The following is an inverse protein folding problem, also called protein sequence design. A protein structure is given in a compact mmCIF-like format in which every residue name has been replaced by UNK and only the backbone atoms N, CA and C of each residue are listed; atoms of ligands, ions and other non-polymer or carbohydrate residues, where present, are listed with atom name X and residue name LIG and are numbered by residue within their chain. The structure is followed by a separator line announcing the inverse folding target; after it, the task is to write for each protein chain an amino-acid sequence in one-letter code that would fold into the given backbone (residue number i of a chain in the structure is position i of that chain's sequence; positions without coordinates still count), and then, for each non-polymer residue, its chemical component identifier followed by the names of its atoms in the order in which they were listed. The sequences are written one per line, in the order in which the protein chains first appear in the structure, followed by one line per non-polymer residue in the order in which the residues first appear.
data_IF_444233810584
#
_entry.id   IF_444233810584
#
_cell.length_a   1.000
_cell.length_b   1.000
_cell.length_c   1.000
_cell.angle_alpha   90.00
_cell.angle_beta   90.00
_cell.angle_gamma   90.00
#
_symmetry.space_group_name_H-M   'P 1'
#
loop_
_entity.id
_entity.type
_entity.pdbx_description
1 polymer ?
#
# COMPACT_ATOMS: atom_id res chain seq x y z
N UNK A 1 -34.33 -6.49 25.63
CA UNK A 1 -34.12 -7.53 24.04
C UNK A 1 -32.14 -7.37 24.13
N UNK A 2 -31.63 -8.04 24.22
CA UNK A 2 -30.33 -8.08 24.31
C UNK A 2 -29.57 -8.20 22.82
N UNK A 3 -29.36 -7.34 22.58
CA UNK A 3 -28.81 -6.75 21.09
C UNK A 3 -27.75 -7.36 20.75
N UNK A 4 -27.27 -8.79 20.36
CA UNK A 4 -26.35 -9.11 19.88
C UNK A 4 -25.85 -9.12 18.36
N UNK A 5 -25.45 -7.59 18.48
CA UNK A 5 -24.70 -7.51 17.24
C UNK A 5 -22.97 -7.57 17.65
N UNK A 6 -23.00 -8.62 16.33
CA UNK A 6 -21.26 -8.36 16.53
C UNK A 6 -20.59 -7.42 15.09
N UNK A 7 -19.63 -7.20 15.56
CA UNK A 7 -18.57 -6.33 14.46
C UNK A 7 -17.33 -6.57 13.94
N UNK A 8 -16.69 -6.21 13.01
CA UNK A 8 -15.26 -6.60 12.75
C UNK A 8 -14.89 -5.15 12.03
N UNK A 9 -14.14 -4.80 11.77
CA UNK A 9 -13.04 -3.60 11.61
C UNK A 9 -11.77 -3.88 10.87
N UNK A 10 -11.08 -3.32 9.37
CA UNK A 10 -9.89 -3.30 9.57
C UNK A 10 -9.74 -2.34 9.74
N UNK A 11 -8.48 -2.45 10.49
CA UNK A 11 -7.48 -0.82 10.59
C UNK A 11 -5.98 -1.46 11.10
N UNK A 12 -5.20 -0.15 10.83
CA UNK A 12 -3.81 0.21 11.31
C UNK A 12 -3.03 0.04 9.60
N UNK A 13 -1.79 -0.30 9.69
CA UNK A 13 -0.85 -0.78 8.75
C UNK A 13 -1.23 -1.98 7.87
N UNK A 14 -0.59 -2.02 6.87
CA UNK A 14 -0.83 -3.24 5.74
C UNK A 14 -1.97 -3.78 5.44
N UNK A 15 -2.75 -2.84 4.46
CA UNK A 15 -4.13 -3.08 4.29
C UNK A 15 -5.50 -3.18 4.93
N UNK A 16 -4.79 -2.76 6.58
CA UNK A 16 -5.44 -2.58 7.50
C UNK A 16 -5.51 -4.04 8.57
N UNK A 17 -4.74 -4.89 8.24
CA UNK A 17 -4.35 -6.07 9.03
C UNK A 17 -3.33 -5.71 10.21
N UNK A 18 -2.99 -4.60 10.75
CA UNK A 18 -2.12 -4.39 12.04
C UNK A 18 -3.18 -3.72 13.24
N UNK A 19 -4.21 -3.97 13.13
CA UNK A 19 -4.71 -3.40 13.93
C UNK A 19 -6.72 -3.78 13.96
N UNK A 20 -6.94 -4.74 12.82
CA UNK A 20 -7.77 -5.58 12.27
C UNK A 20 -8.61 -6.47 14.11
N UNK A 21 -9.84 -6.18 14.20
CA UNK A 21 -10.10 -6.67 15.34
C UNK A 21 -12.12 -6.55 15.21
N UNK A 22 -12.06 -8.00 15.90
CA UNK A 22 -13.82 -7.94 15.87
C UNK A 22 -14.17 -8.26 17.11
N UNK A 23 -15.52 -7.93 17.78
CA UNK A 23 -16.38 -7.96 18.94
C UNK A 23 -17.69 -8.01 19.11
N UNK A 24 -18.55 -7.81 20.15
CA UNK A 24 -19.48 -7.00 20.87
C UNK A 24 -19.79 -5.77 20.59
N UNK A 25 -20.60 -5.52 20.13
CA UNK A 25 -21.49 -4.19 19.58
C UNK A 25 -22.32 -3.90 20.85
N UNK A 26 -21.75 -3.14 21.80
CA UNK A 26 -22.51 -2.73 22.81
C UNK A 26 -22.17 -0.96 22.80
N UNK A 27 -23.02 -0.45 23.91
CA UNK A 27 -22.53 1.01 24.44
C UNK A 27 -20.97 1.04 25.21
N UNK A 28 -20.48 0.13 25.39
CA UNK A 28 -19.01 0.28 25.99
C UNK A 28 -18.06 -0.21 25.59
N UNK A 29 -18.33 -0.62 24.21
CA UNK A 29 -17.23 -1.31 23.23
C UNK A 29 -16.46 -0.06 22.29
N UNK A 30 -15.18 -0.49 22.30
CA UNK A 30 -14.67 0.66 21.42
C UNK A 30 -14.57 -0.22 20.16
N UNK A 31 -15.08 0.33 19.16
CA UNK A 31 -15.12 -0.76 17.83
C UNK A 31 -14.48 -0.22 16.60
N UNK A 32 -13.77 1.00 16.80
CA UNK A 32 -13.18 1.53 15.99
C UNK A 32 -11.49 2.10 16.16
N UNK A 33 -10.78 2.13 15.01
CA UNK A 33 -9.85 2.75 15.10
C UNK A 33 -9.99 4.07 14.06
N UNK A 34 -9.33 5.06 14.80
CA UNK A 34 -9.69 6.55 14.32
C UNK A 34 -8.85 6.93 13.57
N UNK A 35 -8.56 8.12 12.78
CA UNK A 35 -7.98 8.89 12.01
C UNK A 35 -7.38 7.82 10.77
N UNK A 36 -5.89 7.90 10.32
CA UNK A 36 -5.57 7.63 9.02
C UNK A 36 -5.22 5.60 9.17
N UNK A 37 -5.56 5.38 10.25
CA UNK A 37 -6.00 3.81 10.50
C UNK A 37 -7.32 3.31 10.66
N UNK A 38 -8.28 3.94 10.29
CA UNK A 38 -9.35 3.64 10.33
C UNK A 38 -9.97 2.94 9.24
N UNK A 39 -10.24 2.04 9.16
CA UNK A 39 -11.31 1.26 8.01
C UNK A 39 -12.80 1.11 8.09
N UNK A 40 -13.13 0.46 7.04
CA UNK A 40 -14.57 -0.32 6.90
C UNK A 40 -14.92 -0.61 8.59
N UNK A 41 -16.34 0.00 8.57
CA UNK A 41 -17.14 -0.93 9.78
C UNK A 41 -17.85 -2.11 9.42
N UNK A 42 -18.11 -3.12 9.93
CA UNK A 42 -18.70 -4.10 9.27
C UNK A 42 -19.76 -4.52 10.80
N UNK A 43 -21.22 -4.61 10.62
CA UNK A 43 -21.87 -4.84 11.82
C UNK A 43 -22.53 -6.04 11.00
N UNK A 44 -23.00 -7.15 12.01
CA UNK A 44 -23.77 -8.86 12.07
C UNK A 44 -24.25 -8.83 12.82
N UNK A 45 -25.57 -9.68 12.72
CA UNK A 45 -26.36 -10.43 14.02
C UNK A 45 -25.75 -11.80 14.17
N UNK A 46 -25.21 -11.82 15.33
CA UNK A 46 -24.57 -13.11 16.28
C UNK A 46 -25.54 -14.01 16.64
N UNK A 47 -26.98 -13.91 16.51
CA UNK A 47 -27.48 -15.16 16.86
C UNK A 47 -27.95 -15.81 15.44
N UNK A 48 -27.58 -15.17 14.38
CA UNK A 48 -27.62 -16.31 13.05
C UNK A 48 -26.06 -16.24 13.01
N UNK A 49 -24.89 -15.76 13.65
CA UNK A 49 -23.80 -16.37 13.95
C UNK A 49 -22.81 -15.46 12.16
N UNK A 50 -23.47 -14.53 12.23
CA UNK A 50 -23.07 -14.06 10.54
C UNK A 50 -23.06 -14.66 9.22
N UNK A 51 -24.31 -15.32 9.41
CA UNK A 51 -24.77 -16.32 8.46
C UNK A 51 -26.21 -15.60 7.18
N UNK A 52 -26.35 -13.92 7.77
CA UNK A 52 -27.48 -13.52 7.65
C UNK A 52 -27.08 -12.22 7.13
N UNK A 53 -27.85 -11.12 7.65
CA UNK A 53 -27.83 -9.72 7.96
C UNK A 53 -26.56 -9.44 7.95
N UNK A 54 -25.85 -8.47 6.97
CA UNK A 54 -24.41 -8.00 6.99
C UNK A 54 -25.20 -6.45 7.17
N UNK A 55 -23.84 -5.38 7.91
CA UNK A 55 -24.32 -3.66 7.51
C UNK A 55 -22.44 -3.66 7.36
N UNK A 56 -22.15 -2.92 5.94
CA UNK A 56 -20.97 -2.19 5.92
C UNK A 56 -21.27 -0.24 6.42
N UNK A 57 -20.75 0.07 6.80
CA UNK A 57 -20.25 1.40 6.98
C UNK A 57 -18.86 2.21 6.29
N UNK A 58 -18.77 2.38 5.39
CA UNK A 58 -17.25 3.01 5.06
C UNK A 58 -17.66 4.02 3.87
N UNK A 59 -16.44 4.98 3.99
CA UNK A 59 -16.28 5.98 2.79
C UNK A 59 -16.57 5.57 1.33
N UNK A 60 -17.00 6.31 0.94
CA UNK A 60 -16.98 6.37 -0.84
C UNK A 60 -17.18 7.23 -1.42
N UNK A 61 -15.80 7.88 -1.10
CA UNK A 61 -15.27 8.73 -1.68
C UNK A 61 -13.88 9.31 -0.72
N UNK A 62 -13.17 10.29 -1.28
CA UNK A 62 -11.85 10.53 -0.81
C UNK A 62 -11.07 9.99 0.42
N UNK A 63 -11.22 8.07 0.18
CA UNK A 63 -10.72 7.61 1.04
C UNK A 63 -9.18 8.16 2.23
N UNK A 64 -7.98 8.22 1.01
CA UNK A 64 -7.80 9.05 2.55
C UNK A 64 -7.46 10.34 2.89
N UNK A 65 -8.58 11.36 3.08
CA UNK A 65 -9.09 11.89 3.72
C UNK A 65 -10.12 11.66 4.58
N UNK A 66 -10.47 11.04 4.48
CA UNK A 66 -12.05 10.55 5.85
C UNK A 66 -11.40 9.95 6.83
N UNK A 67 -11.58 10.40 7.49
CA UNK A 67 -11.30 9.81 9.05
C UNK A 67 -12.88 9.23 9.76
N UNK A 68 -12.81 8.39 10.38
CA UNK A 68 -13.48 7.51 11.50
C UNK A 68 -13.55 8.39 13.14
N UNK A 69 -14.30 8.71 13.59
CA UNK A 69 -14.16 8.61 15.13
C UNK A 69 -15.77 8.02 16.24
N UNK A 70 -15.32 7.53 17.14
CA UNK A 70 -16.08 7.19 18.00
C UNK A 70 -16.51 7.83 19.29
N UNK A 71 -17.35 8.63 19.53
CA UNK A 71 -17.68 9.45 20.44
C UNK A 71 -18.66 8.67 21.25
N UNK A 72 -17.75 8.26 22.55
CA UNK A 72 -18.39 7.83 23.66
C UNK A 72 -18.53 9.18 24.92
N UNK A 73 -19.84 8.84 24.91
CA UNK A 73 -20.78 9.29 26.23
C UNK A 73 -20.94 8.57 27.00
N UNK A 74 -21.30 9.03 28.32
CA UNK A 74 -21.84 8.27 29.90
C UNK A 74 -22.91 7.04 29.24
N UNK A 75 -23.83 7.57 28.60
CA UNK A 75 -25.40 6.78 28.24
C UNK A 75 -25.68 6.93 26.62
N UNK A 76 -24.42 7.80 26.10
CA UNK A 76 -24.36 7.22 24.18
C UNK A 76 -23.51 6.93 23.68
N UNK A 77 -22.99 6.19 22.58
CA UNK A 77 -22.05 5.74 21.71
C UNK A 77 -22.57 6.09 19.93
N UNK A 78 -21.35 7.42 20.00
CA UNK A 78 -22.07 7.37 17.84
C UNK A 78 -20.50 7.65 17.32
N UNK A 79 -21.07 7.05 16.15
CA UNK A 79 -19.84 6.57 14.95
C UNK A 79 -20.36 8.21 14.17
N UNK A 80 -19.16 9.19 13.84
CA UNK A 80 -19.23 10.21 13.55
C UNK A 80 -17.74 9.77 11.95
N UNK A 81 -18.37 10.40 11.29
CA UNK A 81 -17.79 10.32 9.69
C UNK A 81 -17.41 11.55 8.91
N UNK A 82 -16.39 11.90 8.92
CA UNK A 82 -16.04 13.33 8.24
C UNK A 82 -14.07 13.48 7.37
N UNK A 83 -14.10 14.65 7.46
CA UNK A 83 -12.71 14.64 6.89
C UNK A 83 -11.55 14.79 8.12
N UNK A 84 -10.59 14.41 8.07
CA UNK A 84 -9.40 14.00 9.06
C UNK A 84 -9.35 15.44 9.51
N UNK A 85 -9.24 15.19 10.96
CA UNK A 85 -8.81 16.43 11.99
C UNK A 85 -7.50 17.61 11.49
N UNK A 86 -6.64 16.97 11.29
CA UNK A 86 -5.57 17.28 10.13
C UNK A 86 -5.56 18.32 9.44
N UNK A 87 -6.59 18.32 8.52
CA UNK A 87 -6.72 18.82 7.14
C UNK A 87 -7.13 20.88 7.84
N UNK A 88 -6.12 21.69 7.08
CA UNK A 88 -6.29 23.29 7.63
C UNK A 88 -7.12 23.82 6.98
N UNK A 89 -7.76 23.66 5.94
CA UNK A 89 -8.91 23.82 4.87
C UNK A 89 -9.98 22.76 4.13
N UNK A 90 -11.36 22.74 4.17
CA UNK A 90 -11.70 22.22 3.12
C UNK A 90 -12.32 23.11 1.90
N UNK A 91 -11.77 22.45 0.88
CA UNK A 91 -12.35 23.57 -0.41
C UNK A 91 -13.68 23.71 -0.86
N UNK A 92 -14.13 24.85 -1.35
CA UNK A 92 -15.32 24.91 -1.88
C UNK A 92 -15.87 24.26 -2.72
N UNK A 93 -17.22 23.91 -2.75
CA UNK A 93 -17.71 22.84 -3.40
C UNK A 93 -16.80 21.78 -3.14
N UNK A 94 -16.47 20.80 -2.08
CA UNK A 94 -15.84 19.55 -1.65
C UNK A 94 -17.25 18.78 -1.29
N UNK A 95 -17.41 17.41 -1.78
CA UNK A 95 -18.32 16.87 -2.00
C UNK A 95 -17.73 15.43 -1.13
N UNK A 96 -18.01 15.10 0.10
CA UNK A 96 -17.79 13.96 0.70
C UNK A 96 -18.57 13.25 0.87
N UNK A 97 -18.97 11.57 0.49
CA UNK A 97 -19.97 10.70 0.21
C UNK A 97 -19.38 9.39 1.15
N UNK A 98 -20.47 8.84 2.07
CA UNK A 98 -20.16 7.41 2.69
C UNK A 98 -21.40 6.66 2.09
N UNK A 99 -20.95 5.16 1.96
CA UNK A 99 -22.15 4.27 1.42
C UNK A 99 -22.36 3.36 3.19
N UNK A 100 -23.65 2.79 3.07
CA UNK A 100 -24.35 2.37 3.90
C UNK A 100 -25.09 0.59 2.89
N UNK A 101 -23.97 -0.21 3.34
CA UNK A 101 -24.24 -1.45 1.87
C UNK A 101 -24.66 -2.28 3.16
N UNK A 102 -25.75 -3.22 2.45
CA UNK A 102 -26.43 -3.90 3.63
C UNK A 102 -26.76 -5.71 2.09
N UNK A 103 -26.41 -6.80 3.06
CA UNK A 103 -26.20 -7.70 2.50
C UNK A 103 -27.00 -8.90 3.34
N UNK A 104 -27.84 -9.86 2.66
CA UNK A 104 -28.61 -10.86 3.44
C UNK A 104 -28.05 -12.16 3.10
N UNK A 105 -26.69 -12.59 2.99
CA UNK A 105 -26.24 -13.25 2.43
C UNK A 105 -24.69 -13.42 3.07
N UNK A 106 -25.00 -13.42 4.45
CA UNK A 106 -23.44 -13.09 5.81
C UNK A 106 -22.44 -12.63 5.31
N UNK A 107 -21.90 -12.75 6.19
CA UNK A 107 -20.55 -11.57 5.94
C UNK A 107 -19.32 -12.39 4.93
N UNK A 108 -19.08 -13.51 4.71
CA UNK A 108 -18.16 -13.62 3.91
C UNK A 108 -18.72 -12.92 2.43
N UNK A 109 -20.11 -13.39 2.00
CA UNK A 109 -20.62 -12.99 0.65
C UNK A 109 -20.76 -11.59 0.36
N UNK A 110 -21.59 -11.36 1.46
CA UNK A 110 -21.93 -9.75 1.95
C UNK A 110 -20.76 -8.38 1.53
N UNK A 111 -19.36 -9.08 1.97
CA UNK A 111 -18.19 -8.18 2.00
C UNK A 111 -17.57 -8.48 0.83
N UNK A 112 -17.71 -9.26 -0.10
CA UNK A 112 -17.61 -9.75 -1.64
C UNK A 112 -18.42 -8.98 -2.38
N UNK A 113 -19.61 -9.23 -2.11
CA UNK A 113 -20.85 -7.96 -2.79
C UNK A 113 -20.72 -6.83 -2.56
N UNK A 114 -20.30 -5.75 -0.74
CA UNK A 114 -19.82 -4.70 -1.25
C UNK A 114 -18.92 -4.48 -1.80
N UNK A 115 -17.43 -5.47 -1.78
CA UNK A 115 -16.16 -5.33 -2.63
C UNK A 115 -16.64 -4.69 -4.36
N UNK A 116 -17.43 -5.43 -4.84
CA UNK A 116 -18.09 -5.59 -6.08
C UNK A 116 -18.76 -4.31 -6.20
N UNK A 117 -19.53 -4.16 -4.83
CA UNK A 117 -20.35 -2.77 -5.36
C UNK A 117 -19.51 -1.36 -5.56
N UNK A 118 -17.98 -1.71 -4.79
CA UNK A 118 -17.34 -0.63 -4.83
C UNK A 118 -16.34 -0.50 -6.12
N UNK A 119 -15.81 -1.58 -6.53
CA UNK A 119 -15.49 -1.85 -7.57
C UNK A 119 -16.45 -1.28 -8.83
N UNK A 120 -17.74 -1.64 -8.92
CA UNK A 120 -18.44 -1.09 -9.81
C UNK A 120 -18.68 0.48 -10.47
N UNK A 121 -18.98 0.96 -8.89
CA UNK A 121 -19.32 2.25 -8.38
C UNK A 121 -17.80 3.21 -8.91
N UNK A 122 -16.24 2.85 -9.20
CA UNK A 122 -15.06 3.49 -9.72
C UNK A 122 -14.88 2.78 -10.98
N UNK A 123 -15.53 2.16 -11.43
CA UNK A 123 -15.70 1.59 -13.19
C UNK A 123 -14.18 0.87 -12.93
N UNK A 124 -13.32 0.09 -11.73
CA UNK A 124 -12.35 -0.84 -11.83
C UNK A 124 -13.13 -2.41 -12.47
N UNK A 125 -12.02 -3.29 -12.67
CA UNK A 125 -12.39 -4.39 -13.44
C UNK A 125 -11.00 -5.11 -12.52
N UNK A 126 -10.78 -6.29 -13.00
CA UNK A 126 -9.93 -7.17 -12.40
C UNK A 126 -8.66 -7.35 -13.47
N UNK A 127 -8.92 -6.85 -14.42
CA UNK A 127 -8.13 -7.07 -15.67
C UNK A 127 -6.41 -6.58 -15.37
N UNK A 128 -6.65 -5.63 -14.14
CA UNK A 128 -5.21 -5.53 -13.97
C UNK A 128 -4.42 -6.95 -12.92
N UNK A 129 -5.40 -7.14 -11.89
CA UNK A 129 -4.96 -8.53 -10.97
C UNK A 129 -4.89 -9.52 -12.08
N UNK A 130 -5.53 -9.68 -12.98
CA UNK A 130 -5.19 -11.57 -13.72
C UNK A 130 -4.19 -11.40 -14.81
N UNK A 131 -3.32 -9.95 -14.82
CA UNK A 131 -2.94 -9.86 -15.59
C UNK A 131 -1.70 -9.40 -15.00
N UNK A 132 -1.62 -8.95 -13.97
CA UNK A 132 -0.25 -9.00 -13.29
C UNK A 132 0.54 -9.83 -12.84
N UNK A 133 2.12 -9.55 -13.26
CA UNK A 133 2.35 -10.72 -12.58
C UNK A 133 3.47 -11.13 -11.76
N UNK A 134 2.94 -10.25 -10.97
CA UNK A 134 3.77 -9.84 -9.21
C UNK A 134 2.49 -10.74 -8.34
N UNK A 135 1.39 -10.69 -9.13
CA UNK A 135 0.62 -11.61 -8.13
C UNK A 135 0.29 -12.80 -8.63
N UNK A 136 0.38 -13.15 -10.10
CA UNK A 136 -0.06 -14.69 -10.30
C UNK A 136 1.08 -15.33 -10.99
N UNK A 137 2.41 -14.87 -10.24
CA UNK A 137 3.45 -15.68 -10.63
C UNK A 137 4.75 -15.50 -9.74
N UNK A 138 5.26 -17.01 -9.48
CA UNK A 138 6.62 -16.59 -8.28
C UNK A 138 7.89 -15.63 -8.55
N UNK A 139 7.87 -14.74 -7.86
CA UNK A 139 8.68 -13.24 -7.96
C UNK A 139 9.74 -13.87 -7.04
N UNK A 140 11.45 -13.75 -6.99
CA UNK A 140 12.31 -13.88 -6.54
C UNK A 140 12.44 -12.26 -5.53
N UNK A 141 12.17 -13.01 -4.49
CA UNK A 141 12.33 -11.38 -3.05
C UNK A 141 13.69 -11.21 -2.77
N UNK A 142 14.25 -9.99 -2.91
CA UNK A 142 15.88 -10.00 -1.81
C UNK A 142 15.08 -8.86 -0.57
N UNK A 143 14.42 -9.14 -0.55
CA UNK A 143 13.80 -7.75 1.07
C UNK A 143 14.22 -8.89 2.32
N UNK A 144 13.50 -8.00 2.93
CA UNK A 144 14.08 -8.62 4.53
C UNK A 144 13.61 -9.82 4.75
N UNK A 145 14.07 -10.32 5.43
CA UNK A 145 13.83 -11.94 5.46
C UNK A 145 14.50 -12.63 4.33
N UNK A 146 14.86 -12.05 3.30
CA UNK A 146 15.64 -12.96 1.89
C UNK A 146 16.82 -13.37 2.75
N UNK A 147 17.57 -14.30 1.40
CA UNK A 147 18.75 -14.85 1.91
C UNK A 147 19.89 -13.40 0.95
N UNK A 148 19.54 -12.49 0.11
CA UNK A 148 20.19 -11.90 -0.64
C UNK A 148 19.94 -10.48 -0.09
N UNK A 149 19.38 -10.10 1.00
CA UNK A 149 18.63 -9.57 1.75
C UNK A 149 20.30 -8.26 2.39
N UNK A 150 20.72 -7.23 1.54
CA UNK A 150 22.14 -6.64 2.16
C UNK A 150 23.29 -8.02 2.24
N UNK A 151 23.02 -8.85 1.16
CA UNK A 151 23.95 -10.14 0.77
C UNK A 151 24.44 -10.15 -0.31
N UNK A 152 25.63 -10.66 -0.78
CA UNK A 152 26.08 -11.31 -1.72
C UNK A 152 26.93 -12.24 -1.78
N UNK A 153 26.70 -13.29 -2.98
CA UNK A 153 27.82 -14.30 -3.02
C UNK A 153 29.43 -13.38 -2.77
N UNK A 154 30.68 -14.90 -1.88
CA UNK A 154 31.80 -14.08 -1.56
C UNK A 154 31.79 -14.04 -2.80
N UNK A 155 32.85 -12.76 -2.32
CA UNK A 155 33.23 -12.46 -3.57
C UNK A 155 32.83 -11.22 -4.93
N UNK A 156 31.84 -11.13 -5.48
CA UNK A 156 30.78 -10.98 -5.78
C UNK A 156 30.11 -10.01 -5.97
N UNK A 157 29.57 -8.77 -6.95
CA UNK A 157 28.74 -7.91 -6.64
C UNK A 157 27.51 -8.56 -6.79
N UNK A 158 26.71 -7.65 -6.51
CA UNK A 158 25.06 -7.68 -7.09
C UNK A 158 24.17 -8.05 -8.55
N UNK A 159 25.15 -7.36 -9.56
CA UNK A 159 24.81 -7.61 -10.81
C UNK A 159 25.17 -9.07 -11.11
N UNK A 160 26.38 -9.79 -10.47
CA UNK A 160 26.80 -10.77 -10.79
C UNK A 160 25.99 -12.06 -9.67
N UNK A 161 25.81 -11.59 -8.56
CA UNK A 161 25.11 -12.58 -7.70
C UNK A 161 23.41 -12.72 -8.24
N UNK A 162 23.09 -11.95 -8.93
CA UNK A 162 21.56 -11.87 -9.54
C UNK A 162 21.43 -12.68 -10.39
N UNK A 163 22.49 -12.62 -11.35
CA UNK A 163 22.66 -13.44 -12.22
C UNK A 163 22.78 -14.73 -12.16
N UNK A 164 23.82 -14.74 -11.47
CA UNK A 164 23.91 -16.51 -10.57
C UNK A 164 22.64 -16.97 -10.27
N UNK A 165 22.07 -16.15 -9.43
CA UNK A 165 20.63 -16.50 -9.05
C UNK A 165 19.63 -16.66 -9.84
N UNK A 166 19.49 -16.42 -11.18
CA UNK A 166 18.70 -16.06 -12.32
C UNK A 166 19.03 -18.51 -13.14
N UNK A 167 20.77 -18.50 -12.83
CA UNK A 167 21.01 -19.17 -13.90
C UNK A 167 20.88 -20.82 -12.91
N UNK A 168 21.58 -20.60 -11.25
CA UNK A 168 21.36 -21.40 -10.52
C UNK A 168 20.65 -22.25 -10.48
N UNK A 169 19.33 -21.36 -9.74
CA UNK A 169 18.14 -21.47 -8.75
C UNK A 169 17.07 -22.29 -10.27
N UNK A 170 16.77 -23.46 -9.56
CA UNK A 170 16.27 -24.37 -10.83
C UNK A 170 14.38 -23.92 -10.80
N UNK A 171 13.31 -23.00 -9.60
CA UNK A 171 12.39 -22.55 -9.07
C UNK A 171 12.07 -21.48 -10.76
N UNK A 172 10.88 -21.61 -11.30
CA UNK A 172 10.65 -20.80 -11.95
C UNK A 172 9.86 -19.58 -11.71
N UNK A 173 10.72 -18.56 -11.52
CA UNK A 173 10.45 -17.33 -11.27
C UNK A 173 10.49 -16.40 -12.09
N UNK A 174 9.46 -15.62 -12.16
CA UNK A 174 8.75 -14.37 -13.22
C UNK A 174 9.32 -13.29 -13.22
N UNK A 175 9.83 -13.00 -12.19
CA UNK A 175 10.41 -11.34 -11.94
C UNK A 175 11.45 -11.69 -10.57
N UNK A 176 11.98 -10.43 -10.89
CA UNK A 176 13.20 -10.63 -9.42
C UNK A 176 13.22 -9.48 -8.55
N UNK A 177 12.87 -8.94 -7.48
CA UNK A 177 12.75 -7.72 -6.40
C UNK A 177 14.31 -7.65 -6.23
N UNK A 178 14.73 -6.16 -6.35
CA UNK A 178 15.82 -5.61 -6.01
C UNK A 178 14.61 -4.58 -4.87
N UNK A 179 15.57 -4.84 -3.60
CA UNK A 179 15.31 -4.32 -2.75
C UNK A 179 16.45 -3.02 -1.95
N UNK A 180 15.72 -2.52 -1.19
CA UNK A 180 16.59 -0.96 -0.67
C UNK A 180 18.09 -0.93 -0.78
N UNK A 181 18.71 -2.10 -1.07
CA UNK A 181 20.74 -1.86 -1.32
C UNK A 181 20.87 -1.22 -2.73
N UNK A 182 19.75 -1.58 -3.83
CA UNK A 182 20.28 -0.69 -5.47
C UNK A 182 20.38 0.80 -5.59
N UNK A 183 19.91 1.78 -4.80
CA UNK A 183 19.53 3.13 -5.23
C UNK A 183 20.70 4.05 -4.70
N UNK A 184 20.49 5.22 -4.51
CA UNK A 184 21.52 6.39 -3.55
C UNK A 184 20.27 6.55 -2.28
N UNK A 185 20.57 6.35 -1.35
CA UNK A 185 20.15 7.04 -0.09
C UNK A 185 20.85 8.00 0.61
N UNK A 186 19.64 9.04 1.32
CA UNK A 186 19.94 10.30 1.59
C UNK A 186 19.86 10.47 3.07
N UNK A 187 19.52 11.69 3.34
CA UNK A 187 18.73 12.05 5.07
C UNK A 187 17.99 10.53 5.64
N UNK A 188 17.84 10.09 6.66
CA UNK A 188 17.14 9.25 7.15
C UNK A 188 17.11 7.76 6.26
N UNK A 189 18.01 7.64 5.66
CA UNK A 189 17.95 6.79 4.80
C UNK A 189 16.67 6.97 3.52
N UNK A 190 16.44 7.35 3.10
CA UNK A 190 15.59 7.77 2.23
C UNK A 190 16.11 7.72 0.60
N UNK A 191 15.31 7.65 -0.06
CA UNK A 191 15.83 7.81 -1.68
C UNK A 191 16.14 9.37 -1.76
N UNK A 192 17.44 9.24 -2.35
CA UNK A 192 18.04 10.57 -3.14
C UNK A 192 17.93 10.42 -4.41
N UNK A 193 18.30 9.58 -4.90
CA UNK A 193 18.43 9.21 -6.41
C UNK A 193 17.71 7.92 -6.52
N UNK A 194 16.96 7.78 -7.73
CA UNK A 194 16.51 6.31 -7.81
C UNK A 194 17.16 5.54 -8.94
N UNK A 195 18.51 5.25 -9.07
CA UNK A 195 19.42 5.22 -9.86
C UNK A 195 19.75 3.88 -9.56
N UNK A 196 20.45 3.23 -10.63
CA UNK A 196 21.39 2.42 -9.64
C UNK A 196 22.49 2.85 -9.21
N UNK A 197 23.36 1.83 -8.56
CA UNK A 197 24.87 2.36 -8.04
C UNK A 197 25.59 1.98 -8.89
N UNK A 198 26.45 2.72 -9.10
CA UNK A 198 27.66 1.52 -9.93
C UNK A 198 28.87 0.95 -9.32
N UNK A 199 28.93 0.91 -8.04
CA UNK A 199 29.64 0.05 -7.23
C UNK A 199 28.91 -1.25 -6.57
N UNK A 200 27.54 -1.28 -7.36
CA UNK A 200 26.53 -2.40 -7.19
C UNK A 200 26.19 -3.27 -8.72
N UNK A 201 26.20 -2.06 -9.23
CA UNK A 201 26.17 -2.41 -11.08
C UNK A 201 26.78 -1.68 -11.63
N UNK A 202 27.74 -2.28 -12.23
CA UNK A 202 29.04 -1.55 -12.60
C UNK A 202 28.49 -1.20 -14.26
N UNK A 203 28.13 -1.74 -14.82
CA UNK A 203 27.07 -1.86 -16.20
C UNK A 203 25.77 -1.61 -16.09
N UNK A 204 24.92 -0.71 -14.98
CA UNK A 204 23.45 -0.28 -14.83
C UNK A 204 22.93 -1.25 -15.08
N UNK A 205 21.41 -1.19 -14.97
CA UNK A 205 19.97 -2.35 -14.43
C UNK A 205 19.32 -2.41 -16.66
N UNK A 206 19.94 -2.03 -17.31
CA UNK A 206 19.73 -1.90 -19.07
C UNK A 206 20.81 -3.13 -19.20
N UNK A 207 22.04 -3.38 -18.17
CA UNK A 207 22.82 -4.57 -19.17
C UNK A 207 22.30 -5.55 -17.89
N UNK A 208 21.96 -5.30 -16.86
CA UNK A 208 21.54 -6.50 -16.11
C UNK A 208 20.59 -7.22 -16.44
N UNK A 209 19.13 -6.76 -16.91
CA UNK A 209 18.08 -6.96 -17.32
C UNK A 209 18.37 -7.82 -18.41
N UNK A 210 19.44 -7.31 -19.67
CA UNK A 210 19.51 -8.52 -20.87
C UNK A 210 20.58 -9.64 -20.26
N UNK A 211 21.76 -9.43 -19.32
CA UNK A 211 22.12 -10.68 -18.63
C UNK A 211 21.31 -11.31 -17.89
N UNK A 212 20.32 -10.96 -17.33
CA UNK A 212 19.02 -11.90 -16.92
C UNK A 212 17.76 -12.27 -18.19
N UNK A 213 18.38 -12.43 -19.34
CA UNK A 213 17.40 -12.48 -20.41
C UNK A 213 16.06 -12.02 -20.37
N UNK A 214 16.13 -10.48 -20.24
CA UNK A 214 15.15 -10.09 -20.10
C UNK A 214 13.85 -10.74 -19.05
N UNK A 215 14.35 -11.03 -17.85
CA UNK A 215 13.61 -11.46 -16.51
C UNK A 215 13.06 -9.65 -16.06
N UNK A 216 11.72 -9.91 -15.82
CA UNK A 216 11.28 -8.35 -15.35
C UNK A 216 11.69 -8.32 -14.00
N UNK A 217 11.66 -6.87 -13.64
CA UNK A 217 12.17 -6.54 -12.62
C UNK A 217 10.81 -5.77 -11.51
N UNK A 218 11.25 -6.21 -9.90
CA UNK A 218 10.45 -5.37 -9.32
C UNK A 218 11.56 -4.50 -8.73
N UNK A 219 11.30 -3.24 -8.00
CA UNK A 219 12.37 -2.71 -7.74
C UNK A 219 11.24 -1.73 -5.90
N UNK A 220 12.28 -1.42 -4.83
CA UNK A 220 11.75 -1.32 -4.01
C UNK A 220 12.04 0.47 -4.23
N UNK A 221 11.32 0.79 -3.49
CA UNK A 221 11.77 2.44 -2.97
C UNK A 221 11.27 2.76 -1.60
N UNK A 222 12.21 3.72 -1.04
CA UNK A 222 11.62 3.89 0.77
C UNK A 222 10.55 5.78 -0.12
N UNK A 223 10.71 5.84 1.32
CA UNK A 223 10.38 7.04 1.23
C UNK A 223 11.44 7.94 0.58
N UNK A 224 11.08 9.21 -0.05
CA UNK A 224 11.61 10.17 -0.82
C UNK A 224 12.39 10.94 0.69
N UNK A 225 14.07 11.42 -0.12
CA UNK A 225 14.68 12.01 1.11
C UNK A 225 14.14 13.26 0.76
N UNK A 226 14.33 14.25 2.06
CA UNK A 226 14.59 16.16 1.97
C UNK A 226 15.67 16.61 1.18
N UNK A 227 16.43 15.94 1.22
CA UNK A 227 17.80 16.01 -0.26
C UNK A 227 17.88 15.32 -1.74
N UNK A 228 16.65 15.15 -1.77
CA UNK A 228 16.55 14.36 -2.96
C UNK A 228 16.75 15.31 -4.48
N UNK A 229 17.50 14.49 -5.48
CA UNK A 229 17.79 15.54 -6.30
C UNK A 229 16.75 15.67 -6.98
N UNK A 230 15.64 15.51 -7.57
CA UNK A 230 14.68 15.38 -8.20
C UNK A 230 14.17 16.73 -7.81
N UNK A 231 14.11 16.86 -6.44
CA UNK A 231 13.71 18.73 -6.49
C UNK A 231 14.25 19.69 -6.83
N UNK A 232 14.97 19.78 -7.76
CA UNK A 232 15.85 20.62 -8.27
C UNK A 232 14.88 20.75 -9.76
N UNK A 233 13.92 19.60 -10.11
CA UNK A 233 13.40 19.86 -11.33
C UNK A 233 12.08 19.54 -11.33
N UNK A 234 11.67 18.88 -10.06
CA UNK A 234 10.03 18.30 -10.15
C UNK A 234 9.63 19.23 -8.56
N UNK A 235 8.51 19.13 -8.75
CA UNK A 235 7.80 20.14 -7.37
C UNK A 235 7.34 18.84 -6.33
N UNK A 236 8.14 19.30 -5.44
CA UNK A 236 8.19 18.31 -4.07
C UNK A 236 7.60 19.29 -2.72
N UNK A 237 6.87 18.36 -1.84
CA UNK A 237 6.67 19.27 -0.69
C UNK A 237 7.66 18.37 0.52
N UNK A 238 8.38 19.35 1.09
CA UNK A 238 9.74 19.39 1.92
C UNK A 238 9.09 19.74 3.32
N UNK A 239 9.47 18.11 3.80
CA UNK A 239 9.11 18.17 5.58
C UNK A 239 10.61 18.15 6.38
N UNK A 240 10.98 19.68 6.43
CA UNK A 240 12.30 19.55 6.75
C UNK A 240 12.19 18.60 8.55
N UNK A 241 11.41 19.08 9.12
CA UNK A 241 11.27 18.60 10.42
C UNK A 241 11.67 17.30 10.04
N UNK A 242 11.14 16.46 9.49
CA UNK A 242 11.25 14.95 9.51
C UNK A 242 11.98 14.29 8.24
N UNK A 243 12.78 15.50 7.99
CA UNK A 243 14.24 14.82 6.84
C UNK A 243 13.51 14.21 5.52
N UNK A 244 11.78 14.34 4.87
CA UNK A 244 11.13 14.06 4.04
C UNK A 244 10.34 14.85 3.18
N UNK A 245 10.67 14.47 1.76
CA UNK A 245 10.01 15.00 0.57
C UNK A 245 8.82 13.81 0.50
N UNK A 246 7.88 14.61 -0.60
CA UNK A 246 7.03 14.40 -1.20
C UNK A 246 6.68 14.64 -2.56
N UNK A 247 6.39 13.91 -3.75
CA UNK A 247 6.37 14.67 -5.01
C UNK A 247 5.08 15.44 -5.28
N UNK A 248 4.72 15.85 -5.58
CA UNK A 248 3.04 16.92 -5.88
C UNK A 248 3.19 17.61 -7.02
N UNK A 249 1.92 17.75 -7.55
CA UNK A 249 1.46 18.71 -8.85
C UNK A 249 1.00 17.74 -9.78
N UNK A 250 1.54 17.74 -10.77
CA UNK A 250 1.22 16.90 -11.87
C UNK A 250 1.90 15.65 -12.03
N UNK A 251 1.42 14.80 -12.81
CA UNK A 251 2.45 13.56 -13.05
C UNK A 251 3.56 13.63 -13.54
N UNK A 252 4.33 14.46 -13.86
CA UNK A 252 5.39 14.36 -15.09
C UNK A 252 6.42 14.07 -14.06
N UNK A 253 6.77 13.92 -12.57
CA UNK A 253 7.74 13.43 -12.04
C UNK A 253 7.46 11.92 -12.03
N UNK A 254 6.62 11.26 -12.11
CA UNK A 254 5.95 10.11 -12.26
C UNK A 254 6.54 9.15 -13.74
N UNK A 255 5.61 9.97 -14.48
CA UNK A 255 5.72 9.72 -15.92
C UNK A 255 7.06 9.39 -16.36
N UNK A 256 7.89 10.19 -15.95
CA UNK A 256 9.37 10.62 -16.13
C UNK A 256 10.53 9.46 -15.95
N UNK A 257 9.46 9.25 -13.92
CA UNK A 257 10.79 8.07 -13.50
C UNK A 257 10.33 6.86 -14.17
N UNK A 258 9.23 6.68 -14.48
CA UNK A 258 8.87 5.04 -14.92
C UNK A 258 9.04 4.86 -16.40
N UNK A 259 9.07 5.98 -17.44
CA UNK A 259 9.51 5.73 -18.66
C UNK A 259 11.02 5.64 -18.72
N UNK A 260 11.78 6.08 -17.84
CA UNK A 260 13.15 5.40 -17.61
C UNK A 260 13.37 4.48 -17.10
N UNK A 261 12.37 3.62 -15.66
CA UNK A 261 12.37 2.55 -15.10
C UNK A 261 12.15 1.33 -16.67
N UNK A 262 10.73 1.63 -17.40
CA UNK A 262 10.15 0.87 -18.32
C UNK A 262 11.26 0.45 -19.34
N UNK A 263 13.01 0.90 -19.03
CA UNK A 263 13.73 0.72 -19.73
C UNK A 263 15.03 -0.70 -19.28
N UNK A 264 14.37 -0.53 -18.48
CA UNK A 264 15.55 -2.02 -17.90
C UNK A 264 14.48 -2.83 -17.38
N UNK A 265 13.13 -2.64 -17.65
CA UNK A 265 12.47 -4.16 -17.49
C UNK A 265 11.74 -3.68 -16.29
N UNK A 266 11.38 -2.99 -15.19
CA UNK A 266 10.21 -2.74 -14.54
C UNK A 266 9.28 -2.83 -14.98
N UNK A 267 8.58 -3.46 -13.75
CA UNK A 267 7.03 -4.48 -14.17
C UNK A 267 6.64 -3.64 -12.57
N UNK A 268 7.04 -3.65 -11.29
CA UNK A 268 6.45 -3.06 -9.77
C UNK A 268 7.46 -2.04 -9.38
N UNK A 269 6.71 -1.42 -8.86
CA UNK A 269 7.36 0.25 -8.14
C UNK A 269 6.75 -0.34 -6.84
N UNK A 270 7.72 -0.81 -6.06
CA UNK A 270 7.46 -0.94 -4.48
C UNK A 270 7.67 -0.05 -3.48
N UNK A 271 6.57 0.70 -2.96
CA UNK A 271 7.42 1.90 -1.91
C UNK A 271 6.53 1.70 -0.57
N UNK A 272 8.00 1.40 0.53
CA UNK A 272 7.78 1.47 1.52
C UNK A 272 8.04 2.78 2.48
N UNK A 273 8.37 2.10 3.95
CA UNK A 273 8.61 3.17 5.20
C UNK A 273 7.85 4.98 5.30
N UNK A 274 6.63 4.94 4.79
CA UNK A 274 6.24 5.95 4.42
C UNK A 274 5.33 6.66 5.89
N UNK A 275 5.58 5.75 6.70
CA UNK A 275 5.30 6.34 7.86
C UNK A 275 6.06 6.27 9.19
N UNK A 276 6.84 5.71 8.84
CA UNK A 276 8.43 6.22 10.47
C UNK A 276 9.36 7.97 9.81
#
# INVERSE_FOLDING_TARGET
MDDQRGYFTFAGAMTGEGDKHAGLWNASSKVITSGMQGGPVVLFNLTQQGEEDLLVLSPFSHFMATSLNQRNKMFTSALEYGVLGSMSSVPANYTHTMIVFYSQSGINEGIHEWGQTMQQAFNRTDINRVNDITINYLGYYTDNGGYYYYNTEPDMNYEETMVDVAHKIKLPFHYIQLDSWWYFKGIGNGVTEWTSRSDIFPDGLIALHRRLENIPLAAHNRFWAYDTVYKQKYAFVLDAANGKALPFGNDSFWIDLFTDASNWGLVLYEQDWLNV
#
